data_IF_283923379675
#
_entry.id   IF_283923379675
#
_cell.length_a   1.000
_cell.length_b   1.000
_cell.length_c   1.000
_cell.angle_alpha   90.00
_cell.angle_beta   90.00
_cell.angle_gamma   90.00
#
_symmetry.space_group_name_H-M   'P 1'
#
loop_
_entity.id
_entity.type
_entity.pdbx_description
1 polymer ?
#
# COMPACT_ATOMS: atom_id res chain seq x y z
N UNK A 1 -1.68 25.14 1.96
CA UNK A 1 -0.80 24.42 3.31
C UNK A 1 -1.80 23.59 3.88
N UNK A 2 -1.27 22.39 3.53
CA UNK A 2 -2.30 20.80 3.90
C UNK A 2 -2.12 20.93 5.20
N UNK A 3 -3.66 20.31 6.17
CA UNK A 3 -3.01 20.35 7.46
C UNK A 3 -3.23 18.73 7.32
N UNK A 4 -2.58 18.49 8.81
CA UNK A 4 -2.79 16.82 8.80
C UNK A 4 -3.75 16.49 9.89
N UNK A 5 -5.37 16.70 9.27
CA UNK A 5 -6.46 16.56 10.13
C UNK A 5 -7.28 15.47 9.65
N UNK A 6 -8.72 15.26 9.70
CA UNK A 6 -9.48 14.27 9.60
C UNK A 6 -9.75 14.18 8.23
N UNK A 7 -10.05 15.08 7.53
CA UNK A 7 -9.91 15.22 5.66
C UNK A 7 -9.25 15.02 4.79
N UNK A 8 -7.93 15.02 5.45
CA UNK A 8 -6.70 14.57 4.82
C UNK A 8 -6.17 13.02 5.22
N UNK A 9 -7.10 12.48 6.57
CA UNK A 9 -6.74 10.97 6.93
C UNK A 9 -7.81 10.33 6.21
N UNK A 10 -8.56 10.67 5.90
CA UNK A 10 -9.76 10.13 5.50
C UNK A 10 -9.43 10.04 3.56
N UNK A 11 -8.81 10.73 3.34
CA UNK A 11 -8.60 10.69 1.37
C UNK A 11 -7.69 9.48 1.40
N UNK A 12 -6.37 9.75 2.46
CA UNK A 12 -5.25 8.79 2.21
C UNK A 12 -5.51 7.03 2.97
N UNK A 13 -6.54 7.22 3.51
CA UNK A 13 -7.00 5.50 4.19
C UNK A 13 -7.86 5.26 3.08
N UNK A 14 -8.05 6.34 2.67
CA UNK A 14 -9.95 5.43 1.48
C UNK A 14 -8.57 5.02 0.40
N UNK A 15 -7.98 5.66 -0.04
CA UNK A 15 -6.74 5.60 -1.21
C UNK A 15 -6.07 4.11 -0.98
N UNK A 16 -5.92 3.97 0.12
CA UNK A 16 -4.57 2.81 0.27
C UNK A 16 -5.84 1.73 0.30
N UNK A 17 -7.20 1.95 1.53
CA UNK A 17 -8.08 0.75 0.82
C UNK A 17 -8.77 0.54 -0.02
N UNK A 18 -8.65 1.50 -0.56
CA UNK A 18 -9.16 0.93 -2.63
C UNK A 18 -8.47 -0.07 -3.19
N UNK A 19 -6.43 0.67 -3.21
CA UNK A 19 -5.41 -0.03 -3.73
C UNK A 19 -5.57 -1.93 -3.87
N UNK A 20 -6.06 -1.74 -2.15
CA UNK A 20 -5.92 -3.08 -1.97
C UNK A 20 -7.10 -4.11 -1.97
N UNK A 21 -8.55 -3.05 -1.66
CA UNK A 21 -9.86 -4.04 -2.77
C UNK A 21 -9.27 -4.13 -4.12
N UNK A 22 -8.93 -3.36 -4.97
CA UNK A 22 -8.19 -3.74 -6.19
C UNK A 22 -7.58 -4.93 -6.35
N UNK A 23 -6.33 -4.90 -5.42
CA UNK A 23 -5.34 -6.48 -5.49
C UNK A 23 -6.33 -6.98 -5.07
N UNK A 24 -6.54 -7.61 -4.01
CA UNK A 24 -7.77 -8.47 -4.00
C UNK A 24 -9.18 -9.42 -4.90
N UNK A 25 -9.48 -8.14 -5.88
CA UNK A 25 -10.37 -8.58 -6.94
C UNK A 25 -8.82 -8.62 -8.17
N UNK A 26 -8.45 -7.99 -8.43
CA UNK A 26 -7.36 -9.29 -9.28
C UNK A 26 -6.72 -10.11 -9.20
N UNK A 27 -6.35 -10.59 -7.81
CA UNK A 27 -6.54 -12.01 -7.54
C UNK A 27 -7.42 -12.54 -8.03
N UNK A 28 -8.28 -12.31 -7.46
CA UNK A 28 -9.61 -13.45 -7.79
C UNK A 28 -9.78 -13.54 -9.33
N UNK A 29 -9.66 -12.68 -10.13
CA UNK A 29 -9.81 -12.62 -11.92
C UNK A 29 -8.55 -13.65 -12.09
N UNK A 30 -7.07 -13.49 -11.77
CA UNK A 30 -6.10 -14.34 -12.27
C UNK A 30 -6.40 -15.67 -11.58
N UNK A 31 -6.77 -15.75 -10.04
CA UNK A 31 -7.03 -17.30 -9.28
C UNK A 31 -8.14 -17.16 -8.72
N UNK A 32 -9.48 -17.75 -9.53
CA UNK A 32 -10.88 -17.62 -9.12
C UNK A 32 -11.12 -18.79 -7.93
N UNK A 33 -9.85 -19.80 -7.37
CA UNK A 33 -10.34 -20.40 -6.20
C UNK A 33 -9.63 -19.88 -5.14
N UNK A 34 -8.98 -18.61 -5.00
CA UNK A 34 -8.16 -18.01 -3.75
C UNK A 34 -9.09 -17.33 -3.43
N UNK A 35 -10.41 -17.65 -3.13
CA UNK A 35 -11.18 -17.02 -1.93
C UNK A 35 -11.37 -15.87 -1.68
N UNK A 36 -10.50 -14.77 -2.48
CA UNK A 36 -9.78 -13.66 -2.35
C UNK A 36 -11.22 -12.34 -2.11
N UNK A 37 -11.60 -11.57 -0.89
CA UNK A 37 -12.96 -10.92 -0.86
C UNK A 37 -12.06 -9.66 -0.13
N UNK A 38 -13.45 -9.09 -0.61
CA UNK A 38 -13.78 -7.66 0.57
C UNK A 38 -14.68 -7.77 0.73
N UNK A 39 -15.28 -6.57 1.97
CA UNK A 39 -16.51 -6.13 2.19
C UNK A 39 -15.95 -4.66 2.87
N UNK A 40 -17.33 -3.92 2.62
CA UNK A 40 -17.24 -2.34 3.32
C UNK A 40 -17.98 -1.99 4.50
N UNK A 41 -17.62 -1.83 5.98
CA UNK A 41 -18.27 -1.49 7.26
C UNK A 41 -18.11 -0.65 7.64
N UNK A 42 -18.97 0.31 8.31
CA UNK A 42 -18.29 1.75 8.66
C UNK A 42 -18.03 2.17 8.10
N UNK A 43 -17.68 2.33 6.72
CA UNK A 43 -16.72 3.04 5.99
C UNK A 43 -15.50 2.26 5.72
N UNK A 44 -15.19 1.08 6.62
CA UNK A 44 -13.82 0.49 6.19
C UNK A 44 -14.19 -0.29 5.30
N UNK A 45 -12.81 -0.76 5.04
CA UNK A 45 -12.64 -1.70 3.88
C UNK A 45 -11.62 -3.24 4.76
N UNK A 46 -12.47 -4.40 5.29
CA UNK A 46 -11.98 -5.28 5.36
C UNK A 46 -11.23 -6.15 4.24
N UNK A 47 -10.03 -6.23 4.23
CA UNK A 47 -10.02 -6.97 2.69
C UNK A 47 -9.24 -8.49 2.99
N UNK A 48 -9.78 -9.46 2.42
CA UNK A 48 -8.64 -10.71 2.36
C UNK A 48 -8.37 -11.20 0.87
N UNK A 49 -6.84 -11.25 1.13
CA UNK A 49 -6.25 -12.06 0.04
C UNK A 49 -5.89 -13.08 0.53
N UNK A 50 -5.59 -13.34 1.00
CA UNK A 50 -5.31 -14.94 1.50
C UNK A 50 -4.94 -15.10 2.85
N UNK A 51 -4.53 -16.09 3.42
CA UNK A 51 -3.92 -16.11 4.87
C UNK A 51 -2.76 -15.95 4.73
N UNK A 52 -2.00 -15.38 5.93
CA UNK A 52 -0.91 -14.57 6.39
C UNK A 52 -0.30 -13.81 4.65
N UNK A 53 -1.35 -12.91 4.53
CA UNK A 53 -1.30 -12.15 3.51
C UNK A 53 -0.79 -10.48 4.47
N UNK A 54 0.36 -9.96 3.66
CA UNK A 54 0.09 -8.39 4.60
C UNK A 54 -1.46 -7.62 3.87
N UNK A 55 -1.97 -8.09 2.83
CA UNK A 55 -3.15 -7.56 2.24
C UNK A 55 -4.19 -7.85 3.18
N UNK A 56 -4.17 -9.25 3.85
CA UNK A 56 -5.22 -9.27 4.52
C UNK A 56 -5.22 -8.62 6.11
N UNK A 57 -6.21 -7.37 5.95
CA UNK A 57 -6.44 -6.70 6.88
C UNK A 57 -7.46 -5.83 6.84
N UNK A 58 -8.01 -4.59 7.62
CA UNK A 58 -8.83 -3.32 7.90
C UNK A 58 -8.21 -2.30 7.66
N UNK A 59 -8.78 -1.74 6.84
CA UNK A 59 -7.79 0.03 6.20
C UNK A 59 -9.36 0.98 6.82
N UNK A 60 -8.58 2.08 6.94
CA UNK A 60 -9.75 3.08 7.50
C UNK A 60 -10.48 2.81 8.69
N UNK A 61 -10.44 1.70 9.53
CA UNK A 61 -11.46 1.38 10.88
C UNK A 61 -11.56 2.76 11.48
N UNK A 62 -12.43 3.03 11.91
CA UNK A 62 -13.28 4.15 12.69
C UNK A 62 -12.61 5.83 12.23
N UNK A 63 -12.25 5.87 11.00
CA UNK A 63 -12.23 7.24 10.11
C UNK A 63 -13.31 7.87 9.51
N UNK A 64 -13.95 7.00 8.77
CA UNK A 64 -15.55 7.30 8.29
C UNK A 64 -16.69 7.84 9.14
N UNK A 65 -16.82 6.28 9.97
CA UNK A 65 -17.60 6.35 11.05
C UNK A 65 -17.23 5.77 11.92
N UNK A 66 -17.57 6.16 13.29
CA UNK A 66 -17.53 5.96 14.91
C UNK A 66 -17.43 4.20 14.94
N UNK A 67 -16.46 3.92 15.45
CA UNK A 67 -16.08 2.54 16.12
C UNK A 67 -17.00 2.12 16.76
N UNK A 68 -17.93 0.90 16.84
CA UNK A 68 -18.62 -0.05 17.36
C UNK A 68 -18.58 -1.59 17.82
N UNK A 69 -18.93 -1.60 18.54
CA UNK A 69 -18.51 -3.22 19.02
C UNK A 69 -19.63 -3.88 17.89
N UNK A 70 -20.48 -3.66 17.16
CA UNK A 70 -21.14 -4.46 16.16
C UNK A 70 -20.44 -3.98 15.14
N UNK A 71 -19.94 -3.39 14.39
CA UNK A 71 -18.73 -3.10 13.57
C UNK A 71 -17.73 -3.93 13.22
N UNK A 72 -16.97 -3.88 14.65
CA UNK A 72 -15.86 -4.90 14.95
C UNK A 72 -16.54 -6.84 15.12
N UNK A 73 -18.01 -6.59 15.54
CA UNK A 73 -18.26 -8.29 15.09
C UNK A 73 -18.43 -8.50 13.82
N UNK A 74 -18.69 -7.46 12.96
CA UNK A 74 -18.90 -7.92 11.15
C UNK A 74 -17.64 -8.39 10.86
N UNK A 75 -16.79 -7.59 11.11
CA UNK A 75 -14.90 -7.61 10.50
C UNK A 75 -14.49 -8.50 10.72
N UNK A 76 -14.48 -8.80 12.29
CA UNK A 76 -13.74 -9.91 12.99
C UNK A 76 -14.82 -11.25 12.64
N UNK A 77 -15.82 -12.01 12.39
CA UNK A 77 -16.53 -12.84 11.35
C UNK A 77 -15.85 -12.82 10.02
N UNK A 78 -15.95 -12.01 9.34
CA UNK A 78 -15.01 -11.48 7.74
C UNK A 78 -14.09 -12.21 8.18
N UNK A 79 -12.92 -11.85 8.89
CA UNK A 79 -11.31 -12.64 9.01
C UNK A 79 -11.81 -14.19 9.66
N UNK A 80 -12.20 -14.40 11.22
CA UNK A 80 -12.67 -15.17 11.37
C UNK A 80 -12.97 -17.13 10.74
N UNK A 81 -13.81 -16.31 10.37
CA UNK A 81 -14.67 -17.66 8.71
C UNK A 81 -13.69 -17.63 7.78
N UNK A 82 -12.28 -16.84 7.61
CA UNK A 82 -11.51 -17.34 6.55
C UNK A 82 -10.42 -18.17 7.08
N UNK A 83 -10.59 -18.29 8.47
CA UNK A 83 -9.12 -18.73 9.23
C UNK A 83 -8.06 -17.48 9.43
N UNK A 84 -8.59 -16.62 9.19
CA UNK A 84 -7.81 -15.27 9.24
C UNK A 84 -7.43 -14.66 10.64
N UNK A 85 -6.10 -14.62 10.24
CA UNK A 85 -5.81 -12.96 11.86
C UNK A 85 -6.60 -11.92 11.11
N UNK A 86 -7.44 -11.52 12.46
CA UNK A 86 -7.72 -10.08 12.26
C UNK A 86 -7.18 -8.93 12.71
N UNK A 87 -6.57 -7.78 11.85
CA UNK A 87 -5.57 -6.93 11.70
C UNK A 87 -5.95 -5.73 11.00
N UNK A 88 -5.95 -4.68 11.92
CA UNK A 88 -6.61 -3.38 11.76
C UNK A 88 -5.74 -2.35 11.69
N UNK A 89 -5.65 -1.69 10.32
CA UNK A 89 -4.36 -0.34 10.33
C UNK A 89 -5.59 0.77 10.86
N UNK A 90 -5.07 1.53 11.97
CA UNK A 90 -5.69 2.50 12.49
C UNK A 90 -5.18 3.64 12.95
N UNK A 91 -5.41 4.62 12.40
CA UNK A 91 -5.09 6.51 12.39
C UNK A 91 -5.57 6.57 14.01
N UNK A 92 -4.61 7.18 14.80
CA UNK A 92 -4.65 8.06 15.33
C UNK A 92 -5.90 8.89 15.60
N UNK A 93 -5.88 9.60 14.54
CA UNK A 93 -7.15 10.37 14.20
C UNK A 93 -8.90 9.84 14.68
N UNK A 94 -8.76 8.69 14.53
CA UNK A 94 -9.78 8.24 15.47
C UNK A 94 -10.28 8.42 16.51
N UNK A 95 -9.62 9.11 17.46
CA UNK A 95 -9.92 9.51 18.73
C UNK A 95 -9.59 8.02 20.24
N UNK A 96 -9.31 8.39 21.22
CA UNK A 96 -9.43 7.35 22.03
C UNK A 96 -10.14 6.27 22.42
N UNK A 97 -11.73 6.92 22.10
CA UNK A 97 -12.90 5.84 22.49
C UNK A 97 -12.54 4.42 21.87
N UNK A 98 -12.00 4.67 20.33
CA UNK A 98 -11.59 3.37 19.52
C UNK A 98 -10.78 2.67 19.91
N UNK A 99 -9.81 3.32 20.87
CA UNK A 99 -8.62 2.50 21.14
C UNK A 99 -8.96 2.35 22.32
N UNK A 100 -10.30 2.61 23.34
CA UNK A 100 -10.34 1.58 24.36
C UNK A 100 -11.18 0.83 24.07
N UNK A 101 -11.73 0.74 23.33
CA UNK A 101 -12.94 -0.41 22.39
C UNK A 101 -12.19 -1.16 22.09
N UNK A 102 -10.93 -1.24 21.52
CA UNK A 102 -10.05 -2.23 20.69
C UNK A 102 -9.21 -2.83 22.11
N UNK A 103 -8.91 -2.46 23.12
CA UNK A 103 -8.16 -2.90 24.46
C UNK A 103 -8.93 -3.67 24.83
N UNK A 104 -10.31 -3.40 24.92
CA UNK A 104 -11.24 -4.00 25.79
C UNK A 104 -11.47 -4.87 24.93
N UNK A 105 -11.39 -5.35 23.96
CA UNK A 105 -11.52 -6.63 22.74
C UNK A 105 -10.53 -7.17 22.41
N UNK A 106 -9.41 -7.04 23.79
CA UNK A 106 -7.93 -7.73 23.48
C UNK A 106 -6.96 -7.41 22.40
N UNK A 107 -7.38 -6.79 21.67
CA UNK A 107 -6.75 -6.14 20.51
C UNK A 107 -5.00 -5.55 21.28
N UNK A 108 -4.12 -6.03 20.68
CA UNK A 108 -2.54 -5.61 20.80
C UNK A 108 -1.92 -4.74 19.34
N UNK A 109 -0.92 -3.71 19.89
CA UNK A 109 -0.61 -2.89 18.57
C UNK A 109 0.34 -3.55 18.20
N UNK A 110 0.81 -4.47 17.45
CA UNK A 110 1.79 -4.80 16.68
C UNK A 110 3.05 -4.60 15.41
N UNK A 111 2.91 -3.12 15.11
CA UNK A 111 3.42 -2.41 14.01
C UNK A 111 3.04 -1.13 13.75
N UNK A 112 4.35 -0.37 13.75
CA UNK A 112 3.95 1.19 13.82
C UNK A 112 4.59 1.98 12.11
N UNK A 113 3.79 2.55 11.45
CA UNK A 113 3.76 2.90 10.23
C UNK A 113 3.50 4.64 9.95
N UNK A 114 4.53 5.05 9.33
CA UNK A 114 3.77 6.49 9.15
C UNK A 114 3.40 6.59 7.57
N UNK A 115 2.03 7.46 7.94
CA UNK A 115 1.50 7.63 6.66
C UNK A 115 1.98 8.74 6.04
N UNK A 116 2.26 8.68 5.29
CA UNK A 116 3.15 10.20 4.56
C UNK A 116 2.42 11.36 3.66
N UNK A 117 2.14 11.92 3.22
CA UNK A 117 1.96 12.94 2.18
C UNK A 117 2.68 14.11 1.26
N UNK A 118 2.45 14.26 0.09
CA UNK A 118 2.94 15.63 -0.77
C UNK A 118 2.28 15.73 -1.52
N UNK A 119 1.73 17.09 -1.75
CA UNK A 119 1.34 17.73 -2.54
C UNK A 119 1.88 17.27 -4.04
N UNK A 120 1.05 17.55 -5.34
CA UNK A 120 1.19 16.76 -6.31
C UNK A 120 1.38 18.35 -7.12
N UNK A 121 2.91 18.68 -7.77
CA UNK A 121 2.91 19.60 -8.46
C UNK A 121 3.87 19.12 -9.66
N UNK A 122 3.69 20.26 -11.03
CA UNK A 122 4.66 19.72 -11.97
C UNK A 122 5.89 19.57 -12.12
N UNK A 123 6.48 18.73 -12.22
CA UNK A 123 7.83 18.31 -11.84
C UNK A 123 8.76 18.74 -12.71
N UNK A 124 9.33 19.89 -12.02
CA UNK A 124 10.57 20.08 -12.95
C UNK A 124 11.39 19.13 -14.01
N UNK A 125 11.34 19.64 -15.39
CA UNK A 125 12.22 19.00 -16.44
C UNK A 125 13.34 18.31 -15.65
N UNK A 126 13.98 17.19 -15.62
CA UNK A 126 15.00 16.37 -15.33
C UNK A 126 15.63 16.20 -16.21
N UNK A 127 16.78 16.15 -16.93
CA UNK A 127 17.86 15.33 -18.13
C UNK A 127 18.62 14.23 -17.63
N UNK A 128 18.09 13.13 -17.41
CA UNK A 128 18.63 11.97 -16.68
C UNK A 128 18.85 11.05 -17.69
N UNK A 129 20.19 11.56 -18.09
CA UNK A 129 20.78 10.68 -19.63
C UNK A 129 20.84 8.85 -19.49
N UNK A 130 20.83 8.56 -18.47
CA UNK A 130 21.41 7.00 -18.20
C UNK A 130 20.58 6.19 -17.48
N UNK A 131 19.04 7.04 -16.96
CA UNK A 131 17.77 6.21 -16.31
C UNK A 131 16.79 6.53 -17.24
N UNK A 132 16.50 5.41 -17.84
CA UNK A 132 15.02 5.98 -18.72
C UNK A 132 13.78 4.56 -17.84
N UNK A 133 12.78 5.83 -17.55
CA UNK A 133 11.50 5.60 -17.26
C UNK A 133 10.21 5.45 -18.05
N UNK A 134 9.57 4.44 -18.03
CA UNK A 134 8.63 4.45 -18.50
C UNK A 134 7.72 3.35 -18.14
N UNK A 135 6.18 3.43 -17.97
CA UNK A 135 4.65 2.78 -17.97
C UNK A 135 4.98 1.32 -18.84
N UNK A 136 4.43 0.46 -18.19
CA UNK A 136 4.58 -0.89 -18.98
C UNK A 136 3.46 -0.80 -19.63
N UNK A 137 3.42 -2.00 -20.53
CA UNK A 137 2.17 -2.37 -21.46
C UNK A 137 1.93 -3.99 -20.65
N UNK A 138 0.34 -4.30 -20.57
CA UNK A 138 -0.13 -5.39 -20.12
C UNK A 138 1.29 -6.52 -20.56
N UNK A 139 1.71 -6.83 -21.96
CA UNK A 139 3.03 -7.58 -22.50
C UNK A 139 4.02 -7.69 -21.51
N UNK A 140 4.57 -6.61 -20.62
CA UNK A 140 5.11 -6.72 -19.58
C UNK A 140 5.08 -6.71 -18.30
N UNK A 141 4.10 -7.38 -18.31
CA UNK A 141 3.81 -7.52 -16.99
C UNK A 141 4.53 -8.55 -15.97
N UNK A 142 5.00 -9.34 -16.54
CA UNK A 142 6.02 -10.60 -16.21
C UNK A 142 7.11 -10.08 -15.97
N UNK A 143 8.06 -9.03 -17.10
CA UNK A 143 9.12 -8.32 -16.78
C UNK A 143 9.25 -7.66 -16.00
N UNK A 144 8.22 -6.74 -15.62
CA UNK A 144 7.88 -5.85 -14.16
C UNK A 144 7.70 -6.59 -13.24
N UNK A 145 7.43 -8.01 -12.79
CA UNK A 145 6.80 -8.71 -12.05
C UNK A 145 8.89 -9.31 -11.41
N UNK A 146 9.35 -9.76 -12.51
CA UNK A 146 10.56 -10.23 -12.15
C UNK A 146 11.58 -9.33 -11.55
N UNK A 147 11.74 -7.99 -12.04
CA UNK A 147 12.47 -6.90 -11.58
C UNK A 147 11.96 -6.52 -10.23
N UNK A 148 10.79 -6.13 -10.00
CA UNK A 148 10.40 -6.19 -8.69
C UNK A 148 10.64 -7.09 -7.65
N UNK A 149 10.17 -8.72 -8.05
CA UNK A 149 10.66 -9.57 -7.17
C UNK A 149 12.21 -9.48 -6.73
N UNK A 150 13.50 -9.95 -8.20
CA UNK A 150 14.44 -9.45 -7.46
C UNK A 150 15.00 -8.23 -6.80
N UNK A 151 14.46 -7.35 -7.00
CA UNK A 151 14.59 -6.14 -5.86
C UNK A 151 14.22 -5.89 -4.59
N UNK A 152 12.72 -6.84 -4.12
CA UNK A 152 12.62 -7.61 -2.72
C UNK A 152 13.14 -8.59 -1.99
N UNK A 153 13.16 -10.09 -2.72
CA UNK A 153 13.50 -10.83 -2.82
C UNK A 153 15.07 -11.14 -2.25
N UNK A 154 15.80 -10.39 -2.39
CA UNK A 154 17.40 -10.30 -2.30
C UNK A 154 18.09 -10.57 -0.83
N UNK A 155 16.89 -10.00 0.04
CA UNK A 155 17.52 -10.02 1.29
C UNK A 155 16.29 -11.43 2.48
N UNK A 156 15.68 -11.71 1.02
CA UNK A 156 14.34 -13.02 1.79
C UNK A 156 13.92 -13.64 0.35
N UNK A 157 15.39 -14.66 -0.11
CA UNK A 157 14.99 -15.77 -1.38
C UNK A 157 13.81 -16.57 -0.97
N UNK A 158 13.62 -17.29 0.29
CA UNK A 158 12.54 -17.94 0.62
C UNK A 158 11.43 -17.25 -0.11
N UNK A 159 10.91 -16.08 -0.22
CA UNK A 159 9.88 -14.93 -0.53
C UNK A 159 9.79 -14.85 -1.92
N UNK A 160 10.34 -15.40 -2.70
CA UNK A 160 10.33 -14.81 -3.66
C UNK A 160 9.28 -15.33 -4.67
N UNK A 161 8.75 -16.61 -4.39
CA UNK A 161 7.46 -17.31 -5.27
C UNK A 161 6.43 -16.11 -4.57
N UNK A 162 6.37 -15.68 -3.47
CA UNK A 162 5.08 -15.07 -2.82
C UNK A 162 5.24 -13.53 -3.25
N UNK A 163 6.49 -13.20 -3.70
CA UNK A 163 6.70 -11.78 -3.98
C UNK A 163 6.39 -11.60 -5.56
N UNK A 164 6.95 -12.55 -6.21
CA UNK A 164 6.65 -12.62 -7.59
C UNK A 164 4.78 -13.15 -8.09
N UNK A 165 4.30 -14.04 -7.28
CA UNK A 165 2.44 -13.79 -7.49
C UNK A 165 1.94 -12.43 -6.96
N UNK A 166 2.89 -11.92 -5.57
CA UNK A 166 1.87 -10.86 -5.35
C UNK A 166 2.04 -9.27 -6.49
N UNK A 167 3.44 -9.52 -7.67
CA UNK A 167 3.76 -8.54 -8.28
C UNK A 167 3.12 -8.66 -9.64
N UNK A 168 2.62 -10.15 -10.25
CA UNK A 168 1.76 -10.44 -10.75
C UNK A 168 -0.02 -10.04 -10.37
N UNK A 169 -0.14 -9.99 -9.73
CA UNK A 169 -1.60 -9.49 -8.99
C UNK A 169 -1.34 -7.81 -9.19
N UNK A 170 -0.70 -6.93 -9.06
CA UNK A 170 0.02 -6.10 -8.61
C UNK A 170 -0.16 -5.37 -10.11
N UNK A 171 0.49 -5.90 -11.00
CA UNK A 171 0.66 -5.69 -12.54
C UNK A 171 -1.27 -5.65 -13.46
N UNK A 172 -1.69 -6.60 -12.49
CA UNK A 172 -2.91 -6.89 -13.04
C UNK A 172 -4.04 -6.05 -12.13
N UNK A 173 -3.47 -5.32 -11.91
CA UNK A 173 -4.89 -4.19 -10.88
C UNK A 173 -5.37 -3.18 -12.25
N UNK A 174 -6.44 -2.39 -12.04
CA UNK A 174 -7.32 -1.45 -12.62
C UNK A 174 -6.60 -0.34 -12.17
N UNK A 175 -6.54 0.83 -12.64
CA UNK A 175 -5.81 2.65 -12.52
C UNK A 175 -4.83 2.28 -11.47
N UNK A 176 -3.50 1.37 -11.85
CA UNK A 176 -2.73 0.77 -10.68
C UNK A 176 -1.18 1.15 -12.09
N UNK A 177 -0.57 1.94 -13.12
CA UNK A 177 0.13 1.71 -13.44
C UNK A 177 1.46 0.97 -12.88
N UNK A 178 2.09 0.57 -13.85
CA UNK A 178 3.01 -0.46 -13.26
C UNK A 178 4.57 0.60 -14.30
N UNK A 179 5.72 0.62 -13.38
CA UNK A 179 6.76 1.70 -13.83
C UNK A 179 7.91 0.20 -14.08
N UNK A 180 8.88 0.68 -14.97
CA UNK A 180 10.24 0.17 -15.21
C UNK A 180 11.25 1.39 -15.36
N UNK A 181 12.12 1.13 -15.00
CA UNK A 181 13.56 2.10 -15.11
C UNK A 181 14.28 0.93 -15.60
N UNK A 182 14.99 1.94 -16.74
CA UNK A 182 15.72 0.86 -17.05
C UNK A 182 17.62 1.78 -16.71
N UNK A 183 18.40 1.15 -16.83
CA UNK A 183 19.91 1.60 -16.84
C UNK A 183 21.07 0.77 -18.28
N UNK A 184 21.43 2.36 -18.70
CA UNK A 184 22.29 1.27 -20.12
C UNK A 184 21.02 0.28 -21.22
N UNK A 185 19.91 0.40 -20.81
CA UNK A 185 18.88 -0.40 -21.63
C UNK A 185 18.28 -1.65 -20.64
N UNK A 186 18.97 -1.62 -19.92
CA UNK A 186 18.51 -2.77 -19.20
C UNK A 186 17.83 -2.28 -17.87
N UNK A 187 16.46 -3.10 -18.07
CA UNK A 187 15.54 -3.09 -16.63
C UNK A 187 16.01 -3.46 -15.54
N UNK A 188 15.96 -2.45 -14.23
CA UNK A 188 16.65 -2.30 -13.01
C UNK A 188 16.06 -2.37 -12.02
N UNK A 189 14.87 -1.28 -12.20
CA UNK A 189 14.00 -0.94 -11.11
C UNK A 189 12.40 -0.87 -11.36
N UNK A 190 11.54 -1.45 -10.26
CA UNK A 190 10.51 -1.18 -10.71
C UNK A 190 9.78 -0.19 -9.49
N UNK A 191 8.34 0.20 -10.15
CA UNK A 191 7.50 0.50 -8.90
C UNK A 191 6.71 0.33 -9.65
N UNK A 192 5.23 0.57 -8.65
CA UNK A 192 3.58 1.23 -8.90
C UNK A 192 3.20 2.33 -8.53
N UNK A 193 1.88 3.36 -9.16
CA UNK A 193 1.02 3.70 -8.72
C UNK A 193 -0.06 3.08 -8.53
N UNK A 194 -1.34 3.77 -7.14
CA UNK A 194 -2.59 2.75 -7.65
C UNK A 194 -3.15 4.44 -7.33
N UNK A 195 -4.14 5.09 -8.17
CA UNK A 195 -4.52 6.27 -8.25
C UNK A 195 -6.55 6.79 -7.70
N UNK A 196 -6.45 6.63 -6.50
CA UNK A 196 -7.98 6.80 -6.03
C UNK A 196 -8.31 8.46 -5.60
N UNK A 197 -9.77 8.82 -6.52
CA UNK A 197 -10.02 10.20 -6.28
C UNK A 197 -9.00 11.66 -5.75
N UNK A 198 -8.09 11.70 -6.68
CA UNK A 198 -7.12 12.50 -6.94
C UNK A 198 -5.88 11.97 -5.87
N UNK A 199 -5.65 11.16 -5.26
CA UNK A 199 -4.49 10.93 -4.44
C UNK A 199 -3.77 9.63 -5.08
N UNK A 200 -2.72 10.19 -5.68
CA UNK A 200 -1.63 9.17 -6.15
C UNK A 200 -0.97 8.07 -4.60
N UNK A 201 -1.05 7.11 -4.49
CA UNK A 201 -0.55 6.16 -3.78
C UNK A 201 0.81 5.39 -4.56
N UNK A 202 1.47 5.73 -4.27
CA UNK A 202 3.48 5.22 -4.12
C UNK A 202 3.54 4.07 -3.68
N UNK A 203 3.51 2.52 -4.24
CA UNK A 203 3.81 1.63 -3.99
C UNK A 203 4.89 1.03 -4.92
N UNK A 204 5.13 -0.31 -3.65
CA UNK A 204 5.81 -1.70 -4.63
C UNK A 204 7.47 -1.16 -5.50
N UNK A 205 8.09 -0.34 -5.17
CA UNK A 205 9.33 0.61 -5.44
C UNK A 205 10.56 -0.57 -5.10
N UNK A 206 11.12 -1.04 -5.90
CA UNK A 206 12.22 -2.18 -5.74
C UNK A 206 13.30 -1.61 -6.90
N UNK A 207 14.78 -2.19 -6.52
CA UNK A 207 15.39 -2.04 -7.34
C UNK A 207 16.07 -3.09 -6.95
N UNK A 208 17.16 -4.01 -8.42
CA UNK A 208 17.56 -4.75 -8.48
C UNK A 208 18.97 -4.30 -7.49
N UNK A 209 19.91 -5.27 -6.40
CA UNK A 209 20.50 -4.74 -6.09
C UNK A 209 21.94 -4.13 -6.79
N UNK A 210 22.47 -4.97 -7.17
CA UNK A 210 23.50 -4.63 -8.31
C UNK A 210 23.29 -3.45 -9.25
N UNK A 211 22.13 -3.02 -9.53
CA UNK A 211 21.86 -1.54 -9.98
C UNK A 211 21.71 -0.49 -8.71
N UNK A 212 21.38 -0.39 -7.82
CA UNK A 212 21.81 0.11 -6.79
C UNK A 212 22.30 1.40 -6.46
N UNK A 213 22.21 2.56 -5.97
CA UNK A 213 22.76 3.62 -5.81
C UNK A 213 23.12 4.53 -7.14
N UNK A 214 22.39 3.79 -8.21
CA UNK A 214 22.41 4.95 -9.53
C UNK A 214 21.79 5.94 -10.01
N UNK A 215 20.56 6.11 -8.99
CA UNK A 215 19.45 7.59 -8.95
C UNK A 215 18.27 6.50 -9.26
N UNK A 216 18.24 5.38 -9.36
CA UNK A 216 16.86 4.60 -10.23
C UNK A 216 15.65 4.99 -9.32
N UNK A 217 15.52 5.08 -7.94
CA UNK A 217 14.32 5.52 -6.94
C UNK A 217 13.79 6.40 -7.28
N UNK A 218 14.96 7.53 -7.44
CA UNK A 218 15.09 8.95 -7.72
C UNK A 218 13.76 9.27 -9.03
N UNK A 219 14.72 8.43 -9.88
CA UNK A 219 13.97 8.72 -11.13
C UNK A 219 12.95 7.70 -11.70
N UNK A 220 12.21 6.83 -11.38
CA UNK A 220 10.93 6.71 -10.90
C UNK A 220 10.06 7.43 -9.93
N UNK A 221 10.09 7.23 -8.91
CA UNK A 221 9.83 9.09 -7.98
C UNK A 221 9.51 9.97 -9.00
N UNK A 222 10.18 10.71 -9.67
CA UNK A 222 9.87 11.53 -10.77
C UNK A 222 8.99 11.18 -11.29
N UNK A 223 9.13 9.99 -12.16
CA UNK A 223 8.14 9.88 -13.35
C UNK A 223 6.91 9.42 -13.03
N UNK A 224 6.40 8.72 -11.52
CA UNK A 224 5.94 8.65 -11.43
C UNK A 224 4.57 10.02 -10.17
N UNK A 225 5.29 10.47 -9.78
CA UNK A 225 4.90 12.31 -10.02
C UNK A 225 4.44 13.04 -10.46
N UNK A 226 5.33 12.54 -12.08
CA UNK A 226 4.81 13.49 -13.50
C UNK A 226 3.45 13.18 -13.74
N UNK A 227 3.42 11.54 -13.78
CA UNK A 227 2.22 10.83 -14.06
C UNK A 227 0.82 11.14 -13.34
N UNK A 228 1.16 11.34 -12.02
CA UNK A 228 0.27 11.40 -10.89
C UNK A 228 -0.46 12.73 -11.44
N UNK A 229 0.44 14.35 -11.70
CA UNK A 229 0.03 15.08 -12.52
C UNK A 229 -0.68 14.99 -13.42
N UNK A 230 -0.19 14.42 -14.91
CA UNK A 230 -0.62 14.52 -15.78
C UNK A 230 -2.25 14.09 -15.35
N UNK A 231 -2.58 13.00 -14.82
CA UNK A 231 -3.85 12.19 -14.38
C UNK A 231 -4.57 13.13 -13.16
N UNK A 232 -4.53 14.43 -13.15
CA UNK A 232 -5.25 15.46 -12.24
C UNK A 232 -5.49 15.23 -10.49
N UNK A 233 -4.24 13.98 -10.05
CA UNK A 233 -4.03 13.82 -8.50
C UNK A 233 -3.45 15.35 -8.11
N UNK A 234 -3.76 15.79 -6.74
CA UNK A 234 -3.72 16.48 -6.00
C UNK A 234 -2.60 16.06 -5.03
N UNK A 235 -3.07 14.85 -4.63
CA UNK A 235 -1.81 14.25 -3.88
C UNK A 235 -0.94 13.31 -3.87
N UNK A 236 0.26 13.09 -3.45
CA UNK A 236 1.01 11.74 -3.68
C UNK A 236 1.00 11.30 -1.99
N UNK A 237 0.93 9.77 -1.90
CA UNK A 237 1.18 9.50 -0.20
C UNK A 237 1.89 8.17 -0.61
N UNK A 238 2.26 7.93 0.38
CA UNK A 238 3.10 6.28 0.59
C UNK A 238 2.74 6.19 2.02
N UNK A 239 3.62 4.89 2.47
CA UNK A 239 3.33 4.45 4.04
C UNK A 239 5.30 3.83 4.41
N UNK A 240 5.90 3.90 5.21
CA UNK A 240 6.91 3.72 5.47
C UNK A 240 6.90 3.29 6.74
N UNK A 241 7.21 2.15 7.53
CA UNK A 241 7.93 1.67 8.66
C UNK A 241 8.81 2.83 9.46
N UNK A 242 8.33 2.97 10.28
CA UNK A 242 8.83 4.70 11.49
C UNK A 242 10.14 4.44 11.55
N UNK A 243 10.77 5.27 11.24
CA UNK A 243 12.09 5.16 10.91
C UNK A 243 13.23 4.20 10.25
N UNK A 244 12.49 4.27 8.96
CA UNK A 244 13.09 3.14 8.64
C UNK A 244 13.87 4.27 7.17
N UNK A 245 14.75 3.83 6.53
CA UNK A 245 15.39 4.32 5.26
C UNK A 245 14.64 4.98 3.78
N UNK A 246 12.87 4.13 4.12
CA UNK A 246 11.96 4.52 3.16
C UNK A 246 11.60 5.72 3.36
N UNK A 247 11.49 5.69 4.90
CA UNK A 247 10.92 7.14 5.52
C UNK A 247 11.81 8.47 5.10
N UNK A 248 13.26 8.13 5.28
CA UNK A 248 14.45 9.40 5.20
C UNK A 248 14.23 9.82 3.73
N UNK A 249 13.89 8.51 3.23
CA UNK A 249 13.79 8.79 1.55
C UNK A 249 12.76 9.71 0.83
N UNK A 250 11.54 9.26 1.65
CA UNK A 250 10.75 10.11 1.38
C UNK A 250 10.62 11.77 1.90
N UNK A 251 10.98 11.82 2.92
CA UNK A 251 11.27 12.78 3.71
C UNK A 251 11.79 14.18 2.74
N UNK A 252 13.55 13.46 1.86
CA UNK A 252 14.38 13.99 0.85
C UNK A 252 13.62 14.62 0.16
N UNK A 253 13.07 14.15 -0.54
CA UNK A 253 11.62 14.22 -1.61
C UNK A 253 10.61 14.69 -1.23
N UNK A 254 10.53 15.57 0.19
CA UNK A 254 9.40 16.09 0.13
C UNK A 254 8.31 16.26 0.42
N UNK A 255 7.97 14.63 0.72
CA UNK A 255 6.64 13.84 2.04
C UNK A 255 7.23 14.44 3.08
N UNK A 256 6.03 14.45 3.57
CA UNK A 256 5.71 15.11 5.25
C UNK A 256 4.87 13.68 5.98
N UNK A 257 5.48 13.21 7.12
CA UNK A 257 4.57 12.81 7.83
C UNK A 257 2.51 13.54 7.83
N UNK A 258 2.01 12.57 7.39
CA UNK A 258 0.33 13.31 7.97
C UNK A 258 -0.14 12.54 9.48
N UNK A 259 -0.23 11.24 10.19
CA UNK A 259 0.52 10.58 11.01
C UNK A 259 1.07 9.27 11.35
N UNK A 260 0.79 8.67 12.57
CA UNK A 260 1.94 8.04 12.52
C UNK A 260 0.17 6.63 13.26
N UNK A 261 0.37 5.83 12.34
CA UNK A 261 -0.79 4.74 12.74
C UNK A 261 0.04 3.48 13.66
N UNK A 262 -0.92 2.66 13.58
CA UNK A 262 -0.77 1.49 14.39
C UNK A 262 -1.35 0.46 13.32
N UNK A 263 -0.62 -0.73 13.48
CA UNK A 263 -1.54 -1.72 13.19
C UNK A 263 -1.67 -2.81 14.58
N UNK A 264 -3.46 -3.31 14.38
CA UNK A 264 -3.68 -3.56 15.69
C UNK A 264 -4.01 -5.12 15.82
N UNK A 265 -4.00 -6.37 16.23
CA UNK A 265 -3.88 -7.71 16.22
C UNK A 265 -4.75 -8.23 17.08
N UNK A 266 -5.82 -8.58 16.74
CA UNK A 266 -6.78 -9.67 17.74
C UNK A 266 -6.19 -10.74 18.85
N UNK A 267 -5.93 -10.47 19.86
CA UNK A 267 -4.37 -11.43 20.97
C UNK A 267 -5.56 -13.11 20.75
N UNK A 268 -6.16 -13.20 20.86
CA UNK A 268 -7.15 -14.40 21.12
C UNK A 268 -8.43 -14.62 19.92
N UNK A 269 -8.18 -15.67 19.13
CA UNK A 269 -9.23 -15.74 18.44
C UNK A 269 -10.39 -16.75 19.30
N UNK A 270 -11.39 -15.93 18.86
CA UNK A 270 -12.74 -16.58 19.70
C UNK A 270 -12.97 -17.23 19.20
N UNK A 271 -12.70 -18.85 19.53
CA UNK A 271 -12.97 -20.03 19.22
C UNK A 271 -15.10 -19.78 18.73
N UNK A 272 -14.95 -19.88 17.94
CA UNK A 272 -16.87 -19.76 17.25
C UNK A 272 -17.19 -21.52 17.87
N UNK A 273 -18.24 -20.70 18.87
CA UNK A 273 -19.51 -21.81 19.66
C UNK A 273 -20.18 -22.15 18.49
#
# INVERSE_FOLDING_TARGET
MQFSDLALSRRLERAEGHACVQFAEARRRLFPDSGAEWIECAGAYAVFDRIDSPITQTFGLGIFEELSAASLDVIECFFLNRGAQVLHEVSPLVGTAAFDLLCARQYKPIEISNVMYRPVEKPAAEDRRDARVRVTGPEEAQLWATVSAKGWSHEHPELLDFVLQSAAISSAREQSPCFLAEFEGQPAAAGSLCIHNGVALFAGAATIPQMRRRGLQAALLHERMRYAFDHGCDLAMMVAEAGSESQRNAERKGFRIAYTRMKWRLSVQRQTI
#
